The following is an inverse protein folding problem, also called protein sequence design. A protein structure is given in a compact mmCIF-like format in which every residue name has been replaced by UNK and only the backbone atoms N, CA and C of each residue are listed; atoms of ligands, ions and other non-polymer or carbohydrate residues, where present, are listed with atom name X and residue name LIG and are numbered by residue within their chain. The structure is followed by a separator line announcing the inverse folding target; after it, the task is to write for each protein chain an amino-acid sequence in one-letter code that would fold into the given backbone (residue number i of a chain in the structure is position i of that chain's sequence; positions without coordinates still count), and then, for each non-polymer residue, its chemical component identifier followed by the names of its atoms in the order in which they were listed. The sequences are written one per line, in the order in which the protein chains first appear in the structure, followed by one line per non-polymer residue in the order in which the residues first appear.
data_IF_164818807954
#
_entry.id   IF_164818807954
#
_cell.length_a   1.000
_cell.length_b   1.000
_cell.length_c   1.000
_cell.angle_alpha   90.00
_cell.angle_beta   90.00
_cell.angle_gamma   90.00
#
_symmetry.space_group_name_H-M   'P 1'
#
loop_
_entity.id
_entity.type
_entity.pdbx_description
1 polymer ?
#
# COMPACT_ATOMS: atom_id res chain seq x y z
N UNK A 1 -0.01 -36.22 -45.89
CA UNK A 1 1.14 -35.61 -45.09
C UNK A 1 1.35 -33.73 -45.73
N UNK A 2 1.77 -32.67 -44.49
CA UNK A 2 1.27 -33.02 -43.38
C UNK A 2 1.14 -31.48 -43.17
N UNK A 3 -0.19 -30.71 -42.36
CA UNK A 3 0.03 -29.75 -42.08
C UNK A 3 0.63 -29.45 -40.97
N UNK A 4 2.18 -28.01 -41.36
CA UNK A 4 2.81 -27.84 -39.89
C UNK A 4 1.89 -26.50 -39.21
N UNK A 5 1.99 -26.58 -37.95
CA UNK A 5 1.67 -25.61 -37.23
C UNK A 5 2.73 -24.69 -36.94
N UNK A 6 2.70 -23.42 -37.23
CA UNK A 6 3.92 -22.53 -36.95
C UNK A 6 3.58 -22.11 -35.58
N UNK A 7 4.55 -21.77 -34.40
CA UNK A 7 4.36 -20.91 -33.21
C UNK A 7 4.08 -19.35 -33.21
N UNK A 8 3.21 -19.59 -32.13
CA UNK A 8 2.71 -17.94 -32.22
C UNK A 8 3.70 -16.82 -32.37
N UNK A 9 4.07 -16.19 -32.92
CA UNK A 9 5.52 -15.09 -32.72
C UNK A 9 5.41 -14.38 -31.72
N UNK A 10 6.75 -13.86 -31.42
CA UNK A 10 7.01 -13.57 -30.32
C UNK A 10 6.43 -12.31 -29.88
N UNK A 11 5.83 -11.84 -29.15
CA UNK A 11 5.01 -10.37 -29.03
C UNK A 11 6.20 -9.16 -28.59
N UNK A 12 6.43 -8.42 -29.42
CA UNK A 12 7.15 -7.29 -29.83
C UNK A 12 7.93 -6.77 -28.47
N UNK A 13 8.72 -5.98 -28.04
CA UNK A 13 9.29 -5.38 -26.84
C UNK A 13 8.23 -4.14 -26.22
N UNK A 14 8.32 -4.79 -25.44
CA UNK A 14 7.53 -3.37 -24.08
C UNK A 14 8.57 -2.80 -23.86
N UNK A 15 8.42 -1.46 -24.15
CA UNK A 15 9.10 -0.16 -23.66
C UNK A 15 9.61 -0.36 -22.30
N UNK A 16 11.01 -0.09 -22.72
CA UNK A 16 12.57 -0.25 -21.32
C UNK A 16 12.07 1.35 -20.60
N UNK A 17 11.08 1.46 -20.42
CA UNK A 17 10.97 2.57 -19.38
C UNK A 17 11.63 2.18 -17.86
N UNK A 18 12.10 3.10 -17.42
CA UNK A 18 12.50 2.91 -15.71
C UNK A 18 10.98 2.72 -14.96
N UNK A 19 10.73 1.69 -14.84
CA UNK A 19 9.22 1.50 -14.42
C UNK A 19 9.39 0.80 -13.32
N UNK A 20 10.13 1.29 -12.23
CA UNK A 20 9.88 1.08 -10.64
C UNK A 20 8.45 1.38 -10.42
N UNK A 21 7.20 0.23 -10.30
CA UNK A 21 5.78 -0.08 -10.12
C UNK A 21 6.09 1.17 -8.56
N UNK A 22 4.98 2.03 -8.78
CA UNK A 22 4.70 2.99 -7.55
C UNK A 22 4.60 2.19 -6.10
N UNK A 23 5.12 1.98 -5.16
CA UNK A 23 4.58 0.77 -4.27
C UNK A 23 3.30 1.34 -3.20
N UNK A 24 2.37 0.13 -3.74
CA UNK A 24 1.09 0.33 -2.68
C UNK A 24 1.30 -0.17 -1.49
N UNK A 25 0.56 0.39 -0.67
CA UNK A 25 0.52 -0.11 0.89
C UNK A 25 -0.58 -0.01 0.98
N UNK A 26 -1.01 -1.28 1.72
CA UNK A 26 -3.02 -1.63 2.06
C UNK A 26 -2.81 -1.62 3.86
N UNK A 27 -3.85 -1.13 4.06
CA UNK A 27 -4.14 -0.37 4.99
C UNK A 27 -5.80 -1.26 5.57
N UNK A 28 -5.68 -1.68 6.83
CA UNK A 28 -7.10 -1.74 7.40
C UNK A 28 -7.20 -0.69 8.28
N UNK A 29 -8.43 0.67 8.23
CA UNK A 29 -9.15 1.87 8.79
C UNK A 29 -10.38 1.76 9.45
N UNK A 30 -10.61 2.44 10.62
CA UNK A 30 -12.13 2.18 11.41
C UNK A 30 -12.57 2.87 10.36
N UNK A 31 -13.95 2.30 10.03
CA UNK A 31 -14.54 2.55 8.58
C UNK A 31 -15.17 3.67 8.83
N UNK A 32 -15.40 4.51 9.91
CA UNK A 32 -15.60 5.73 10.19
C UNK A 32 -14.68 7.15 9.72
N UNK A 33 -13.76 6.88 9.39
CA UNK A 33 -12.61 7.65 8.76
C UNK A 33 -13.04 7.93 7.98
N UNK A 34 -13.51 7.71 6.71
CA UNK A 34 -13.85 7.86 5.41
C UNK A 34 -14.66 9.20 5.78
N UNK A 35 -15.16 9.36 7.15
CA UNK A 35 -16.21 11.11 6.77
C UNK A 35 -15.24 12.35 7.62
N UNK A 36 -13.95 11.39 8.44
CA UNK A 36 -13.13 12.37 8.46
C UNK A 36 -12.33 13.51 7.80
N UNK A 37 -12.36 13.05 6.35
CA UNK A 37 -11.81 13.81 5.46
C UNK A 37 -12.98 14.58 5.02
N UNK A 38 -14.49 14.85 5.19
CA UNK A 38 -15.10 15.26 4.25
C UNK A 38 -15.20 16.61 5.23
N UNK A 39 -15.13 16.75 6.50
CA UNK A 39 -15.14 17.94 7.54
C UNK A 39 -14.01 18.92 7.22
N UNK A 40 -13.03 18.43 6.75
CA UNK A 40 -11.67 19.35 6.44
C UNK A 40 -10.66 18.77 5.02
N UNK A 41 -10.25 19.78 4.17
CA UNK A 41 -9.74 19.44 3.23
C UNK A 41 -8.34 18.27 4.05
N UNK A 42 -8.05 17.41 3.80
CA UNK A 42 -7.02 16.52 4.20
C UNK A 42 -6.82 16.45 6.03
N UNK A 43 -8.09 16.38 6.46
CA UNK A 43 -8.36 16.51 8.06
C UNK A 43 -7.61 14.90 8.90
N UNK A 44 -7.15 14.00 7.93
CA UNK A 44 -6.10 12.96 7.88
C UNK A 44 -4.64 13.03 7.77
N UNK A 45 -3.72 12.99 8.75
CA UNK A 45 -2.41 13.21 8.43
C UNK A 45 -1.58 12.14 8.74
N UNK A 46 -0.55 11.45 7.97
CA UNK A 46 0.54 10.79 9.04
C UNK A 46 1.52 11.09 9.20
N UNK A 47 1.83 11.10 10.73
CA UNK A 47 2.87 12.18 11.35
C UNK A 47 4.15 10.90 12.19
N UNK A 48 5.36 11.26 11.88
CA UNK A 48 6.72 10.68 12.68
C UNK A 48 6.23 11.27 14.17
N UNK A 49 6.13 10.54 14.94
CA UNK A 49 6.44 10.59 16.46
C UNK A 49 7.13 9.73 17.15
N UNK A 50 7.51 10.32 18.50
CA UNK A 50 8.45 9.21 19.16
C UNK A 50 7.47 7.95 19.85
N UNK A 51 7.48 6.77 20.02
CA UNK A 51 6.89 5.61 20.53
C UNK A 51 7.35 6.21 21.93
N UNK A 52 6.64 5.76 23.05
CA UNK A 52 6.55 5.81 24.66
C UNK A 52 7.95 4.94 24.76
N UNK A 53 7.27 3.65 24.89
CA UNK A 53 8.23 2.34 25.25
C UNK A 53 9.89 2.55 25.13
N UNK A 54 9.74 2.75 23.44
CA UNK A 54 10.96 2.39 22.76
C UNK A 54 11.88 3.79 22.54
N UNK A 55 11.38 4.28 22.26
CA UNK A 55 11.61 6.09 22.29
C UNK A 55 12.41 6.76 20.92
N UNK A 56 11.92 5.22 19.58
CA UNK A 56 11.99 4.98 18.57
C UNK A 56 11.19 5.61 17.75
N UNK A 57 11.65 6.66 16.63
CA UNK A 57 10.55 6.94 16.01
C UNK A 57 9.46 6.53 15.27
N UNK A 58 8.64 6.39 15.53
CA UNK A 58 7.38 5.85 14.69
C UNK A 58 6.08 6.36 14.09
N UNK A 59 5.80 5.54 13.18
CA UNK A 59 4.64 6.60 12.10
C UNK A 59 2.97 6.18 12.69
N UNK A 60 2.07 7.31 12.89
CA UNK A 60 1.32 7.10 13.88
C UNK A 60 0.02 8.24 12.26
N UNK A 61 -1.15 7.79 12.64
CA UNK A 61 -2.18 8.50 11.79
C UNK A 61 -2.96 9.20 12.61
N UNK A 62 -2.71 10.85 12.19
CA UNK A 62 -3.58 11.80 12.93
C UNK A 62 -4.96 12.41 12.44
N UNK A 63 -6.13 12.25 13.20
CA UNK A 63 -6.93 12.84 12.73
C UNK A 63 -7.09 14.24 13.20
N UNK A 64 -7.12 14.82 12.88
CA UNK A 64 -7.35 16.55 13.12
C UNK A 64 -8.50 16.92 13.73
N UNK A 65 -9.59 16.57 12.71
CA UNK A 65 -10.93 17.06 12.69
C UNK A 65 -11.65 16.75 14.31
N UNK A 66 -11.39 15.20 14.67
CA UNK A 66 -11.44 14.85 16.16
C UNK A 66 -10.73 14.84 17.14
N UNK A 67 -9.45 14.89 16.46
CA UNK A 67 -8.32 15.21 17.58
C UNK A 67 -8.13 13.86 18.12
N UNK A 68 -7.78 12.82 17.17
CA UNK A 68 -7.62 11.40 17.57
C UNK A 68 -6.07 11.01 17.01
N UNK A 69 -5.49 10.24 17.55
CA UNK A 69 -4.36 9.49 17.16
C UNK A 69 -4.16 8.11 17.13
N UNK A 70 -3.74 7.80 16.14
CA UNK A 70 -3.61 6.23 15.95
C UNK A 70 -2.53 5.87 15.63
N UNK A 71 -1.68 4.10 16.42
CA UNK A 71 0.11 4.02 15.91
C UNK A 71 -0.48 3.40 14.50
N UNK A 72 0.38 3.48 13.63
CA UNK A 72 0.35 2.50 12.58
C UNK A 72 1.10 1.06 12.95
N UNK A 73 0.25 0.19 12.43
CA UNK A 73 1.16 -1.09 12.71
C UNK A 73 1.46 -2.07 11.81
N UNK A 74 2.67 -2.83 11.70
CA UNK A 74 2.38 -3.42 10.26
C UNK A 74 2.85 -4.61 10.60
N UNK A 75 1.72 -5.77 9.97
CA UNK A 75 2.01 -7.21 10.06
C UNK A 75 3.01 -7.42 9.13
N UNK A 76 3.62 -8.20 8.77
CA UNK A 76 4.81 -8.44 8.73
C UNK A 76 5.35 -10.25 8.21
N UNK A 77 5.38 -10.97 7.16
CA UNK A 77 5.83 -12.24 7.20
C UNK A 77 6.21 -12.59 5.98
N UNK A 78 7.27 -13.71 6.09
CA UNK A 78 8.09 -13.94 5.00
C UNK A 78 7.39 -14.61 3.92
N UNK A 79 7.37 -14.24 2.65
CA UNK A 79 7.12 -15.26 1.28
C UNK A 79 5.77 -14.63 1.13
N UNK A 80 4.89 -13.24 1.59
CA UNK A 80 3.56 -12.97 1.47
C UNK A 80 3.98 -11.84 0.11
N UNK A 81 3.04 -11.74 -0.49
CA UNK A 81 2.40 -10.95 -1.90
C UNK A 81 1.21 -10.41 -2.01
N UNK A 82 0.65 -9.01 -2.17
CA UNK A 82 -0.82 -8.83 -2.89
C UNK A 82 -0.99 -8.86 -4.65
N UNK A 83 -2.19 -9.53 -4.51
CA UNK A 83 -2.83 -9.23 -6.02
C UNK A 83 -3.58 -8.39 -5.50
N UNK A 84 -3.58 -6.74 -6.12
CA UNK A 84 -4.22 -5.40 -6.27
C UNK A 84 -4.66 -5.07 -7.36
N UNK A 85 -5.96 -5.89 -7.84
CA UNK A 85 -6.63 -5.76 -9.29
C UNK A 85 -5.55 -6.52 -10.27
N UNK A 86 -5.29 -5.66 -10.83
CA UNK A 86 -4.82 -6.11 -11.74
C UNK A 86 -2.63 -5.52 -11.77
N UNK A 87 -2.60 -5.62 -10.45
CA UNK A 87 -1.43 -5.45 -9.92
C UNK A 87 -0.85 -6.12 -9.12
N UNK A 88 0.45 -6.25 -8.67
CA UNK A 88 1.50 -7.00 -7.93
C UNK A 88 2.29 -6.22 -7.00
N UNK A 89 1.99 -6.30 -5.53
CA UNK A 89 2.72 -5.65 -4.39
C UNK A 89 3.74 -6.97 -3.67
N UNK A 90 4.91 -6.90 -3.81
CA UNK A 90 5.45 -7.95 -2.89
C UNK A 90 5.87 -7.14 -1.59
N UNK A 91 5.89 -8.26 -0.62
CA UNK A 91 6.31 -7.86 0.76
C UNK A 91 4.78 -7.82 1.60
N UNK A 92 3.69 -8.30 0.90
CA UNK A 92 2.66 -8.52 1.78
C UNK A 92 2.52 -7.62 2.74
N UNK A 93 3.04 -7.00 3.01
CA UNK A 93 2.72 -5.65 4.23
C UNK A 93 1.63 -5.35 4.40
N UNK A 94 0.39 -5.47 5.94
CA UNK A 94 -0.60 -5.34 6.09
C UNK A 94 -0.68 -3.95 7.27
N UNK A 95 -0.99 -2.70 6.93
CA UNK A 95 -1.05 -1.53 7.96
C UNK A 95 -2.29 -1.63 8.77
N UNK A 96 -2.16 -1.37 9.86
CA UNK A 96 -3.31 -1.14 10.47
C UNK A 96 -3.44 0.04 11.48
N UNK A 97 -4.70 0.53 11.60
CA UNK A 97 -4.70 1.88 12.35
C UNK A 97 -6.11 1.08 13.09
#
# INVERSE_FOLDING_TARGET
AGVGLAPPEKAAGMDCGNGARARQHVFLLPEYLKDASKKMKSGLIFVKLVNPCSGEGTIYLFNMCQQQLFEIKVFKEKHHSWFINQSVQSGGLLHFA
#
